data_IF_802689313339
#
_entry.id   IF_802689313339
#
_cell.length_a   1.000
_cell.length_b   1.000
_cell.length_c   1.000
_cell.angle_alpha   90.00
_cell.angle_beta   90.00
_cell.angle_gamma   90.00
#
_symmetry.space_group_name_H-M   'P 1'
#
loop_
_entity.id
_entity.type
_entity.pdbx_description
1 polymer ?
#
# COMPACT_ATOMS: atom_id res chain seq x y z
N UNK A 1 -14.92 13.92 -11.53
CA UNK A 1 -13.75 14.51 -10.27
C UNK A 1 -13.59 13.31 -9.34
N UNK A 2 -11.98 12.78 -9.94
CA UNK A 2 -11.98 11.61 -9.35
C UNK A 2 -11.26 11.88 -7.24
N UNK A 3 -11.18 10.64 -6.50
CA UNK A 3 -10.87 10.81 -5.28
C UNK A 3 -9.55 10.35 -5.43
N UNK A 4 -8.59 10.77 -4.64
CA UNK A 4 -7.57 10.36 -3.88
C UNK A 4 -7.37 9.50 -2.80
N UNK A 5 -7.55 8.31 -2.43
CA UNK A 5 -6.72 7.70 -1.53
C UNK A 5 -5.22 7.46 -0.50
N UNK A 6 -5.50 7.97 0.08
CA UNK A 6 -3.99 7.69 1.05
C UNK A 6 -3.52 6.73 1.92
N UNK A 7 -2.66 6.01 1.90
CA UNK A 7 -2.41 4.71 2.03
C UNK A 7 -1.27 4.82 2.71
N UNK A 8 -0.75 5.08 4.10
CA UNK A 8 -0.01 5.17 4.85
C UNK A 8 0.69 3.73 4.92
N UNK A 9 1.91 3.81 5.37
CA UNK A 9 2.63 2.38 5.65
C UNK A 9 2.68 2.35 6.96
N UNK A 10 2.73 1.69 7.96
CA UNK A 10 2.45 1.79 9.50
C UNK A 10 2.45 0.47 10.06
N UNK A 11 3.28 0.17 11.25
CA UNK A 11 3.57 -1.53 11.38
C UNK A 11 2.58 -1.77 12.45
N UNK A 12 1.75 -1.12 12.93
CA UNK A 12 0.26 -0.89 12.88
C UNK A 12 -0.33 -1.32 12.31
N UNK A 13 -0.44 -0.99 10.70
CA UNK A 13 -1.66 -1.27 9.77
C UNK A 13 -2.06 -2.67 9.94
N UNK A 14 -2.91 -2.44 9.13
CA UNK A 14 -3.58 -3.97 8.80
C UNK A 14 -2.57 -4.33 7.39
N UNK A 15 -2.69 -5.97 7.83
CA UNK A 15 -1.34 -6.92 7.48
C UNK A 15 -2.43 -7.43 6.39
N UNK A 16 -2.25 -7.65 5.29
CA UNK A 16 -2.57 -8.01 4.11
C UNK A 16 -1.45 -9.59 3.36
N UNK A 17 -2.12 -10.69 2.90
CA UNK A 17 -1.54 -11.42 1.73
C UNK A 17 -1.33 -10.37 0.71
N UNK A 18 -0.74 -11.26 -0.23
CA UNK A 18 -0.24 -10.28 -1.68
C UNK A 18 -1.92 -10.41 -2.51
N UNK A 19 -2.94 -11.84 -2.85
CA UNK A 19 -3.74 -11.62 -3.63
C UNK A 19 -4.93 -10.59 -2.53
N UNK A 20 -4.73 -11.12 -1.16
CA UNK A 20 -5.84 -10.03 -0.45
C UNK A 20 -5.63 -8.53 -1.08
N UNK A 21 -4.52 -8.19 -0.57
CA UNK A 21 -4.17 -6.62 -1.00
C UNK A 21 -4.56 -6.21 -2.79
N UNK A 22 -4.06 -7.27 -3.43
CA UNK A 22 -4.62 -7.15 -5.32
C UNK A 22 -6.07 -6.77 -5.20
N UNK A 23 -6.90 -7.22 -4.24
CA UNK A 23 -8.61 -7.52 -4.75
C UNK A 23 -8.79 -5.79 -3.70
N UNK A 24 -8.53 -5.50 -2.81
CA UNK A 24 -8.48 -4.67 -1.40
C UNK A 24 -8.17 -3.15 -2.80
N UNK A 25 -6.98 -3.23 -3.20
CA UNK A 25 -6.78 -2.05 -4.57
C UNK A 25 -7.71 -2.02 -5.70
N UNK A 26 -8.08 -3.20 -5.89
CA UNK A 26 -8.89 -3.45 -7.47
C UNK A 26 -10.29 -2.87 -6.93
N UNK A 27 -10.85 -3.14 -5.45
CA UNK A 27 -12.00 -2.25 -4.89
C UNK A 27 -11.98 -1.00 -4.83
N UNK A 28 -10.94 -1.12 -4.73
CA UNK A 28 -10.73 0.87 -4.18
C UNK A 28 -10.98 1.43 -5.78
N UNK A 29 -10.20 1.11 -6.64
CA UNK A 29 -10.29 1.53 -8.20
C UNK A 29 -11.63 1.68 -8.93
N UNK A 30 -12.68 0.22 -8.28
CA UNK A 30 -14.34 0.34 -8.46
C UNK A 30 -14.89 1.43 -7.85
N UNK A 31 -14.80 1.44 -6.57
CA UNK A 31 -15.03 2.42 -5.97
C UNK A 31 -14.77 3.62 -6.38
N UNK A 32 -13.99 3.92 -7.20
CA UNK A 32 -14.00 5.66 -7.73
C UNK A 32 -12.70 6.10 -7.03
N UNK A 33 -11.38 5.18 -6.42
CA UNK A 33 -10.49 5.87 -5.99
C UNK A 33 -9.39 5.72 -7.41
N UNK A 34 -9.32 6.31 -8.30
CA UNK A 34 -8.57 6.29 -9.06
C UNK A 34 -7.15 6.60 -9.20
N UNK A 35 -6.95 7.48 -8.04
CA UNK A 35 -5.84 7.98 -7.64
C UNK A 35 -5.24 7.12 -6.17
N UNK A 36 -4.30 6.24 -6.25
CA UNK A 36 -3.55 5.73 -4.89
C UNK A 36 -2.45 6.42 -4.32
N UNK A 37 -2.06 7.19 -3.34
CA UNK A 37 -0.91 7.89 -2.59
C UNK A 37 -0.79 6.70 -1.74
N UNK A 38 1.08 6.37 -1.70
CA UNK A 38 1.38 5.67 -0.86
C UNK A 38 2.14 6.15 -0.76
N UNK A 39 2.57 6.37 0.91
CA UNK A 39 3.24 7.26 2.41
C UNK A 39 3.79 6.43 2.75
N UNK A 40 5.59 6.38 2.59
CA UNK A 40 6.59 5.84 3.70
C UNK A 40 7.14 6.93 4.28
N UNK A 41 6.83 6.98 5.64
CA UNK A 41 8.13 7.36 6.53
C UNK A 41 9.45 7.28 6.10
N UNK A 42 10.10 8.41 7.29
CA UNK A 42 11.69 8.26 7.18
C UNK A 42 11.73 8.03 8.33
N UNK A 43 13.21 8.35 9.05
CA UNK A 43 13.89 7.28 9.92
C UNK A 43 13.09 7.34 11.13
N UNK A 44 12.33 8.67 10.99
CA UNK A 44 11.04 8.83 12.43
C UNK A 44 10.18 8.52 11.96
N UNK A 45 9.60 7.99 11.36
CA UNK A 45 8.08 7.20 11.15
C UNK A 45 7.29 8.69 10.23
N UNK A 46 6.45 7.91 10.41
CA UNK A 46 5.28 9.45 9.86
C UNK A 46 5.13 10.11 10.61
N UNK A 47 4.85 11.46 10.03
CA UNK A 47 4.42 12.60 11.44
C UNK A 47 2.61 12.34 11.37
N UNK A 48 2.30 13.14 12.79
CA UNK A 48 0.70 12.79 12.70
C UNK A 48 0.24 13.50 11.98
N UNK A 49 0.33 14.60 11.43
CA UNK A 49 0.06 15.07 10.26
C UNK A 49 -0.71 14.43 9.23
N UNK A 50 0.55 13.36 9.02
CA UNK A 50 -0.07 12.53 7.80
C UNK A 50 -0.69 11.25 8.19
N UNK A 51 -0.42 11.02 9.52
CA UNK A 51 -1.40 10.21 9.67
C UNK A 51 -2.67 10.49 9.61
N UNK A 52 -3.22 11.61 10.35
CA UNK A 52 -4.54 12.21 10.07
C UNK A 52 -4.89 12.30 8.85
N UNK A 53 -4.51 12.98 7.74
CA UNK A 53 -4.47 12.56 6.55
C UNK A 53 -4.43 11.26 5.65
N UNK A 54 -4.04 10.09 6.07
CA UNK A 54 -4.03 9.17 6.05
C UNK A 54 -5.80 8.46 5.70
N UNK A 55 -6.35 7.88 4.44
CA UNK A 55 -7.46 7.04 4.94
C UNK A 55 -7.62 5.88 5.15
N UNK A 56 -6.31 5.12 5.12
CA UNK A 56 -5.62 3.72 5.81
C UNK A 56 -4.26 3.46 6.20
N UNK A 57 -4.10 2.70 7.15
CA UNK A 57 -2.60 1.91 7.40
C UNK A 57 -2.34 1.14 6.78
N UNK A 58 -1.01 0.77 6.02
CA UNK A 58 -0.99 -0.71 5.52
C UNK A 58 0.48 -1.18 6.06
N UNK A 59 0.04 -2.59 6.64
CA UNK A 59 1.61 -2.50 6.98
C UNK A 59 1.54 -4.03 6.63
N UNK A 60 3.42 -3.93 5.85
CA UNK A 60 3.58 -5.09 5.27
C UNK A 60 4.32 -6.50 6.46
N UNK A 61 4.67 -6.14 7.49
CA UNK A 61 5.20 -6.68 8.58
C UNK A 61 5.40 -5.79 10.05
N UNK A 62 5.37 -6.42 10.77
CA UNK A 62 5.69 -6.34 12.09
C UNK A 62 7.41 -5.87 12.54
N UNK A 63 7.82 -6.32 11.28
CA UNK A 63 9.41 -6.10 11.08
C UNK A 63 10.02 -4.78 10.82
N UNK A 64 10.60 -3.83 11.56
CA UNK A 64 11.22 -2.66 10.86
C UNK A 64 12.44 -3.01 9.91
N UNK A 65 11.88 -1.99 8.57
CA UNK A 65 12.48 -2.12 7.60
C UNK A 65 13.42 -1.00 7.39
N UNK A 66 14.73 -0.49 6.64
CA UNK A 66 15.35 0.41 6.24
C UNK A 66 14.13 1.01 5.56
N UNK A 67 13.91 2.32 5.10
CA UNK A 67 12.88 2.90 4.37
C UNK A 67 13.08 2.70 2.59
N UNK A 68 14.45 2.95 2.80
CA UNK A 68 14.78 2.62 1.13
C UNK A 68 14.46 1.13 0.67
N UNK A 69 14.51 0.22 1.23
CA UNK A 69 14.33 -1.16 1.08
C UNK A 69 12.68 -1.27 1.09
N UNK A 70 12.06 -0.66 2.16
CA UNK A 70 10.44 -0.28 1.84
C UNK A 70 10.15 0.06 1.03
N UNK A 71 10.67 1.03 0.20
CA UNK A 71 10.06 1.79 -1.11
C UNK A 71 10.57 0.67 -2.51
N UNK A 72 11.81 -0.24 -2.24
CA UNK A 72 11.15 -1.40 -3.07
C UNK A 72 10.33 -2.32 -2.87
N UNK A 73 10.20 -2.75 -1.92
CA UNK A 73 8.99 -3.94 -1.33
C UNK A 73 8.12 -2.78 -1.61
N UNK A 74 7.14 -2.17 -1.70
CA UNK A 74 6.05 -1.41 -2.18
C UNK A 74 6.12 -1.80 -3.46
N UNK A 75 7.07 -1.39 -3.97
CA UNK A 75 7.04 -0.98 -5.67
C UNK A 75 6.67 -2.96 -6.30
N UNK A 76 7.29 -3.63 -5.76
CA UNK A 76 7.68 -4.91 -5.76
C UNK A 76 5.91 -5.32 -5.50
N UNK A 77 4.89 -5.13 -4.50
CA UNK A 77 4.42 -5.82 -4.03
C UNK A 77 2.87 -5.07 -4.99
N UNK A 78 3.22 -3.36 -5.52
CA UNK A 78 2.22 -3.11 -6.06
C UNK A 78 2.29 -4.02 -7.70
N UNK A 79 3.62 -3.95 -8.61
CA UNK A 79 3.79 -4.98 -9.21
C UNK A 79 3.23 -5.88 -9.15
N UNK A 80 3.32 -6.91 -8.32
CA UNK A 80 2.73 -8.26 -8.08
C UNK A 80 0.71 -7.95 -8.52
N UNK A 81 0.34 -7.24 -7.72
CA UNK A 81 -0.73 -6.77 -7.35
C UNK A 81 -1.74 -6.76 -8.83
N UNK A 82 -1.14 -5.58 -10.06
CA UNK A 82 -1.48 -5.44 -11.35
C UNK A 82 -1.25 -7.32 -11.69
N UNK A 83 -0.18 -7.73 -11.58
CA UNK A 83 -0.32 -9.02 -12.26
C UNK A 83 -1.47 -9.99 -11.63
N UNK A 84 -1.29 -9.74 -10.98
CA UNK A 84 -2.61 -10.83 -10.00
C UNK A 84 -3.60 -10.32 -11.10
N UNK A 85 -4.20 -9.12 -10.68
CA UNK A 85 -5.54 -8.44 -11.26
C UNK A 85 -5.41 -8.71 -12.88
N UNK A 86 -4.79 -9.00 -13.39
CA UNK A 86 -4.61 -9.48 -14.59
C UNK A 86 -4.98 -10.70 -15.07
N UNK A 87 -4.89 -11.56 -13.68
CA UNK A 87 -4.45 -12.96 -14.28
C UNK A 87 -3.10 -13.79 -14.53
N UNK A 88 -1.99 -12.97 -14.26
CA UNK A 88 -0.64 -13.25 -15.12
C UNK A 88 -0.09 -14.04 -14.28
N UNK A 89 0.91 -15.32 -14.73
CA UNK A 89 1.56 -15.70 -13.80
C UNK A 89 2.81 -15.52 -13.18
N UNK A 90 2.95 -13.80 -12.78
CA UNK A 90 3.66 -13.19 -12.23
C UNK A 90 3.68 -14.10 -10.60
N UNK A 91 2.90 -14.28 -10.41
CA UNK A 91 2.47 -14.53 -8.17
C UNK A 91 2.73 -16.17 -8.54
N UNK A 92 3.23 -16.51 -7.48
CA UNK A 92 3.69 -18.11 -7.27
C UNK A 92 3.11 -18.79 -5.93
#
# INVERSE_FOLDING_TARGET
MYKSQVIALAIDGKQYDSVALSKHLEKLTVAGRSHLVFVIGGSLGLSKKVLARADEKLSFSALTFPHQMMRVILLEQIYRCFRIQKNEPYHK
#
